data_IF_674109233814
#
_entry.id   IF_674109233814
#
_cell.length_a   1.000
_cell.length_b   1.000
_cell.length_c   1.000
_cell.angle_alpha   90.00
_cell.angle_beta   90.00
_cell.angle_gamma   90.00
#
_symmetry.space_group_name_H-M   'P 1'
#
loop_
_entity.id
_entity.type
_entity.pdbx_description
1 polymer ?
#
# COMPACT_ATOMS: atom_id res chain seq x y z
N UNK A 1 -5.65 -0.54 -8.15
CA UNK A 1 -4.55 -0.79 -8.38
C UNK A 1 -3.68 0.04 -8.59
N UNK A 2 -2.21 0.48 -8.29
CA UNK A 2 -1.31 2.01 -8.78
C UNK A 2 -1.91 2.39 -9.80
N UNK A 3 -2.29 3.92 -10.47
CA UNK A 3 -2.50 4.45 -11.37
C UNK A 3 -1.45 4.72 -12.67
N UNK A 4 -0.58 3.55 -12.18
CA UNK A 4 0.79 3.51 -13.06
C UNK A 4 0.67 2.53 -14.50
N UNK A 5 1.34 2.55 -15.55
CA UNK A 5 0.97 1.69 -16.89
C UNK A 5 0.93 0.16 -16.69
N UNK A 6 1.78 0.44 -16.04
CA UNK A 6 3.04 -1.32 -15.69
C UNK A 6 2.12 -1.82 -15.16
N UNK A 7 1.12 -1.15 -13.96
CA UNK A 7 0.42 -1.52 -13.07
C UNK A 7 -0.95 -2.14 -13.57
N UNK A 8 -1.24 -1.72 -14.40
CA UNK A 8 -2.54 -1.60 -15.17
C UNK A 8 -2.54 -2.55 -16.09
N UNK A 9 -1.68 -2.39 -16.61
CA UNK A 9 -1.34 -3.81 -17.71
C UNK A 9 -0.73 -4.90 -17.20
N UNK A 10 -0.37 -5.27 -15.94
CA UNK A 10 0.23 -6.01 -15.18
C UNK A 10 -1.57 -6.93 -14.81
N UNK A 11 -2.20 -5.91 -14.41
CA UNK A 11 -3.69 -6.07 -13.69
C UNK A 11 -4.77 -6.80 -14.93
N UNK A 12 -4.35 -6.35 -16.35
CA UNK A 12 -5.33 -6.24 -17.41
C UNK A 12 -4.78 -7.66 -17.66
N UNK A 13 -3.51 -8.29 -17.44
CA UNK A 13 -2.96 -9.80 -17.97
C UNK A 13 -3.27 -10.49 -17.20
N UNK A 14 -3.21 -10.54 -15.90
CA UNK A 14 -2.95 -11.37 -14.53
C UNK A 14 -4.88 -11.88 -14.57
N UNK A 15 -5.59 -10.58 -14.29
CA UNK A 15 -7.26 -11.06 -14.43
C UNK A 15 -7.98 -11.23 -15.84
N UNK A 16 -7.60 -11.06 -16.85
CA UNK A 16 -7.82 -11.16 -18.37
C UNK A 16 -9.43 -11.81 -18.30
N UNK A 17 -9.40 -13.09 -17.53
CA UNK A 17 -10.98 -13.65 -17.58
C UNK A 17 -11.89 -12.41 -17.09
N UNK A 18 -11.57 -12.00 -15.73
CA UNK A 18 -12.74 -10.92 -15.18
C UNK A 18 -12.76 -9.49 -15.94
N UNK A 19 -11.28 -8.96 -16.71
CA UNK A 19 -11.53 -7.96 -17.62
C UNK A 19 -12.69 -7.73 -18.60
N UNK A 20 -12.46 -9.17 -19.52
CA UNK A 20 -12.89 -9.91 -20.75
C UNK A 20 -14.70 -9.93 -20.31
N UNK A 21 -14.86 -10.07 -18.67
CA UNK A 21 -16.35 -9.68 -18.96
C UNK A 21 -16.81 -8.60 -18.49
N UNK A 22 -16.25 -7.75 -18.77
CA UNK A 22 -16.83 -5.98 -18.80
C UNK A 22 -16.31 -5.21 -17.28
N UNK A 23 -15.68 -5.89 -16.47
CA UNK A 23 -15.42 -5.44 -15.15
C UNK A 23 -14.26 -4.69 -14.88
N UNK A 24 -14.39 -3.19 -14.60
CA UNK A 24 -13.14 -2.39 -14.47
C UNK A 24 -12.45 -2.37 -13.05
N UNK A 25 -10.94 -1.96 -13.90
CA UNK A 25 -9.95 -1.72 -13.06
C UNK A 25 -9.94 -0.64 -12.34
N UNK A 26 -9.89 -0.92 -11.00
CA UNK A 26 -10.22 0.26 -10.32
C UNK A 26 -9.02 1.12 -9.61
N UNK A 27 -8.43 2.37 -10.18
CA UNK A 27 -7.48 2.85 -9.72
C UNK A 27 -7.76 3.28 -8.05
N UNK A 28 -6.55 3.36 -7.62
CA UNK A 28 -6.56 3.37 -5.64
C UNK A 28 -4.87 4.05 -6.15
N UNK A 29 -5.39 5.35 -6.04
CA UNK A 29 -3.85 6.24 -5.68
C UNK A 29 -3.26 6.43 -4.82
N UNK A 30 -3.75 6.19 -3.68
CA UNK A 30 -3.40 5.70 -2.12
C UNK A 30 -1.93 4.30 -2.35
N UNK A 31 -1.90 3.47 -3.40
CA UNK A 31 -1.03 2.66 -3.59
C UNK A 31 -0.16 2.60 -4.28
N UNK A 32 0.08 3.95 -4.58
CA UNK A 32 1.25 4.40 -5.50
C UNK A 32 2.55 4.15 -4.42
N UNK A 33 3.78 3.91 -5.74
CA UNK A 33 5.29 3.50 -5.14
C UNK A 33 6.06 4.45 -4.01
N UNK A 34 6.64 4.23 -3.67
CA UNK A 34 7.56 4.69 -2.80
C UNK A 34 8.51 5.70 -2.55
N UNK A 35 8.88 6.51 -4.10
CA UNK A 35 9.60 7.21 -5.06
C UNK A 35 9.15 8.62 -5.48
N UNK A 36 10.04 9.18 -5.75
CA UNK A 36 9.30 10.33 -6.18
C UNK A 36 9.68 10.72 -8.23
N UNK A 37 10.57 9.39 -8.56
CA UNK A 37 11.09 8.61 -9.68
C UNK A 37 9.97 8.70 -10.74
N UNK A 38 10.45 9.28 -12.06
CA UNK A 38 9.15 9.46 -13.00
C UNK A 38 8.48 8.12 -13.31
N UNK A 39 10.02 6.92 -12.99
CA UNK A 39 9.61 5.31 -13.36
C UNK A 39 8.23 5.15 -11.58
N UNK A 40 8.24 5.30 -10.98
CA UNK A 40 7.66 5.41 -9.51
C UNK A 40 6.28 6.09 -9.56
N UNK A 41 6.24 7.05 -10.18
CA UNK A 41 4.92 8.25 -10.49
C UNK A 41 3.71 8.08 -11.42
N UNK A 42 2.30 8.11 -11.06
CA UNK A 42 1.60 7.33 -11.59
C UNK A 42 1.29 8.38 -13.26
N UNK A 43 0.58 8.49 -14.02
CA UNK A 43 0.27 9.37 -15.32
C UNK A 43 -0.98 10.10 -14.97
N UNK A 44 -1.41 10.88 -15.45
CA UNK A 44 -2.32 11.81 -15.48
C UNK A 44 -3.45 11.05 -15.92
N UNK A 45 -4.95 11.52 -15.58
CA UNK A 45 -6.35 10.88 -16.01
C UNK A 45 -6.35 11.27 -17.03
N UNK A 46 -5.99 12.22 -18.13
CA UNK A 46 -6.06 12.36 -19.29
C UNK A 46 -5.47 10.84 -20.15
N UNK A 47 -4.00 10.88 -19.71
CA UNK A 47 -3.49 9.94 -20.53
C UNK A 47 -3.54 8.68 -19.90
N UNK A 48 -3.93 7.85 -18.89
CA UNK A 48 -4.45 7.07 -18.33
C UNK A 48 -5.77 6.99 -19.12
N UNK A 49 -6.70 7.48 -19.41
CA UNK A 49 -7.85 7.81 -19.90
C UNK A 49 -7.90 6.65 -21.36
N UNK A 50 -6.83 7.96 -22.17
CA UNK A 50 -6.54 7.64 -23.41
C UNK A 50 -5.80 5.97 -23.97
N UNK A 51 -4.97 6.00 -22.95
CA UNK A 51 -4.15 4.79 -22.90
C UNK A 51 -5.25 3.58 -22.68
N UNK A 52 -5.94 3.26 -21.72
CA UNK A 52 -7.02 2.12 -21.33
C UNK A 52 -8.29 2.73 -21.25
N UNK A 53 -9.08 3.38 -21.70
CA UNK A 53 -10.52 3.65 -22.13
C UNK A 53 -11.04 3.10 -21.11
N UNK A 54 -11.93 2.54 -21.43
CA UNK A 54 -13.69 1.84 -20.43
C UNK A 54 -13.03 0.84 -19.54
N UNK A 55 -11.91 0.22 -19.82
CA UNK A 55 -11.00 -0.80 -18.89
C UNK A 55 -10.64 -0.55 -17.35
N UNK A 56 -10.35 1.04 -17.14
CA UNK A 56 -9.84 1.47 -15.80
C UNK A 56 -11.16 2.43 -15.32
N UNK A 57 -11.55 1.96 -14.29
CA UNK A 57 -12.09 3.10 -13.25
C UNK A 57 -11.81 4.58 -12.52
N UNK A 58 -11.65 5.24 -13.00
CA UNK A 58 -10.82 6.82 -13.00
C UNK A 58 -11.62 7.29 -11.68
N UNK A 59 -12.64 6.88 -11.08
CA UNK A 59 -13.38 8.20 -9.91
C UNK A 59 -13.01 8.33 -8.76
N UNK A 60 -11.71 7.33 -8.69
CA UNK A 60 -11.31 7.29 -6.98
C UNK A 60 -10.20 8.83 -7.63
N UNK A 61 -9.89 8.96 -8.96
CA UNK A 61 -8.86 9.72 -8.99
C UNK A 61 -8.76 11.40 -8.15
N UNK A 62 -10.32 11.77 -8.60
CA UNK A 62 -10.51 13.10 -7.98
C UNK A 62 -10.68 13.22 -7.05
N UNK A 63 -10.91 12.26 -5.66
CA UNK A 63 -10.81 12.14 -4.26
C UNK A 63 -9.44 12.25 -3.88
N UNK A 64 -8.52 12.29 -4.87
CA UNK A 64 -6.61 11.98 -4.22
C UNK A 64 -5.85 12.84 -4.73
N UNK A 65 -6.30 14.55 -5.08
CA UNK A 65 -5.58 15.41 -5.67
C UNK A 65 -4.06 15.30 -5.24
N UNK A 66 -2.88 15.67 -6.53
CA UNK A 66 -1.21 15.56 -6.58
C UNK A 66 -0.95 14.68 -6.27
N UNK A 67 -1.35 13.26 -6.73
CA UNK A 67 -1.44 12.15 -6.73
C UNK A 67 0.16 12.03 -7.85
N UNK A 68 -0.24 11.74 -9.32
CA UNK A 68 0.50 12.36 -9.79
C UNK A 68 1.64 13.35 -9.95
N UNK A 69 1.67 14.05 -8.48
CA UNK A 69 2.73 15.29 -8.53
C UNK A 69 3.93 14.77 -7.30
N UNK A 70 3.73 13.96 -6.17
CA UNK A 70 4.07 14.09 -5.49
C UNK A 70 4.52 14.79 -3.90
N UNK A 71 2.98 15.14 -3.78
CA UNK A 71 2.91 15.97 -2.63
C UNK A 71 1.85 15.95 -1.89
N UNK A 72 2.46 16.25 -0.72
CA UNK A 72 1.77 15.66 1.10
C UNK A 72 1.19 14.65 1.40
N UNK A 73 0.40 13.87 0.76
CA UNK A 73 0.16 12.72 1.56
C UNK A 73 0.94 11.45 0.43
N UNK A 74 1.45 12.36 -0.65
CA UNK A 74 2.05 11.66 -1.52
C UNK A 74 3.37 12.05 -1.67
N UNK A 75 4.03 12.43 -0.20
CA UNK A 75 5.53 12.32 -0.09
C UNK A 75 5.84 11.04 -0.01
N UNK A 76 7.97 11.59 0.19
CA UNK A 76 8.39 10.01 -0.14
C UNK A 76 8.81 9.62 1.49
N UNK A 77 8.92 10.69 2.35
CA UNK A 77 9.51 10.35 3.80
C UNK A 77 8.71 8.93 4.30
N UNK A 78 9.23 8.33 4.94
CA UNK A 78 8.67 7.28 5.64
C UNK A 78 7.75 7.25 6.55
N UNK A 79 7.03 8.64 7.49
CA UNK A 79 5.97 8.89 7.84
C UNK A 79 4.45 9.14 7.27
N UNK A 80 4.92 9.98 5.68
CA UNK A 80 4.09 9.88 4.95
C UNK A 80 3.79 8.77 4.20
N UNK A 81 4.92 7.92 3.80
CA UNK A 81 4.49 6.55 3.17
C UNK A 81 3.67 5.46 4.54
N UNK A 82 4.09 5.52 5.85
CA UNK A 82 3.52 4.99 6.72
C UNK A 82 2.04 5.41 6.99
N UNK A 83 2.00 6.88 7.10
CA UNK A 83 0.56 7.29 6.75
C UNK A 83 -0.60 6.83 5.72
N UNK A 84 0.03 6.57 4.47
CA UNK A 84 -0.88 6.17 2.96
C UNK A 84 -1.18 4.75 3.23
N UNK A 85 0.26 3.96 3.76
CA UNK A 85 -0.69 2.58 3.86
C UNK A 85 -1.61 2.24 4.69
N UNK A 86 -1.74 3.13 5.79
CA UNK A 86 -2.42 3.09 7.02
C UNK A 86 -3.76 3.54 6.14
N UNK A 87 -3.75 4.39 5.69
CA UNK A 87 -5.21 4.98 4.82
C UNK A 87 -5.77 3.66 3.65
N UNK A 88 -4.82 3.61 2.88
CA UNK A 88 -5.06 2.18 2.26
C UNK A 88 -5.93 1.07 2.15
N UNK A 89 -5.15 0.96 3.93
CA UNK A 89 -6.07 -0.43 4.45
C UNK A 89 -7.50 0.11 5.02
N UNK A 90 -7.66 1.02 5.66
CA UNK A 90 -8.90 1.48 5.94
C UNK A 90 -9.68 1.57 4.71
N UNK A 91 -9.36 2.46 3.84
CA UNK A 91 -10.41 2.05 2.44
C UNK A 91 -10.56 1.13 1.98
N UNK A 92 -9.42 0.06 2.04
CA UNK A 92 -9.96 -1.36 1.80
C UNK A 92 -10.82 -1.98 2.70
N UNK A 93 -10.70 -2.05 3.71
CA UNK A 93 -11.13 -2.84 4.69
C UNK A 93 -12.51 -2.39 4.92
N UNK A 94 -13.29 -1.24 4.63
CA UNK A 94 -14.53 -0.46 4.53
C UNK A 94 -15.02 -0.93 3.15
N UNK A 95 -14.28 -1.53 1.97
CA UNK A 95 -15.45 -2.25 1.08
C UNK A 95 -16.43 -3.55 1.27
N UNK A 96 -17.06 -3.01 0.50
CA UNK A 96 -18.02 -4.53 0.25
C UNK A 96 -17.30 -5.50 0.04
N UNK A 97 -16.56 -5.49 -0.97
CA UNK A 97 -16.00 -6.76 -1.45
C UNK A 97 -15.12 -7.49 -0.11
N UNK A 98 -16.01 -9.08 -0.11
CA UNK A 98 -15.03 -9.88 0.50
C UNK A 98 -13.90 -10.38 0.18
N UNK A 99 -13.55 -10.25 -1.18
CA UNK A 99 -12.10 -10.68 -1.72
C UNK A 99 -11.81 -9.41 -2.59
N UNK A 100 -10.48 -8.72 -2.10
CA UNK A 100 -9.70 -7.36 -3.13
C UNK A 100 -8.38 -7.82 -3.21
N UNK A 101 -8.16 -8.38 -4.61
CA UNK A 101 -6.79 -7.84 -5.82
C UNK A 101 -6.23 -6.50 -5.49
N UNK A 102 -5.08 -6.57 -5.33
CA UNK A 102 -3.89 -5.28 -5.52
C UNK A 102 -3.16 -5.61 -6.15
N UNK A 103 -2.53 -4.94 -7.41
CA UNK A 103 -1.52 -5.34 -8.13
C UNK A 103 -0.73 -3.64 -7.12
N UNK A 104 0.48 -4.06 -6.96
CA UNK A 104 1.34 -2.64 -6.23
C UNK A 104 2.48 -3.17 -6.78
N UNK A 105 3.40 -2.11 -6.24
CA UNK A 105 4.84 -2.74 -6.08
C UNK A 105 5.60 -2.91 -5.00
N UNK A 106 6.98 -3.26 -5.36
CA UNK A 106 7.52 -3.79 -4.72
C UNK A 106 8.00 -3.40 -3.03
N UNK A 107 8.19 -2.06 -3.21
CA UNK A 107 8.59 -0.99 -1.71
C UNK A 107 7.42 -0.86 -1.07
N UNK A 108 6.37 0.12 -1.92
CA UNK A 108 5.04 -0.38 -1.18
C UNK A 108 4.22 -0.94 -0.77
N UNK A 109 4.49 -1.99 -1.12
CA UNK A 109 4.22 -3.46 -0.78
C UNK A 109 4.30 -3.75 0.67
N UNK A 110 5.11 -3.13 1.06
CA UNK A 110 5.99 -3.33 2.51
C UNK A 110 5.23 -2.28 3.77
N UNK A 111 4.56 -1.32 3.00
CA UNK A 111 3.94 -0.36 3.75
C UNK A 111 2.37 -0.58 4.15
N UNK A 112 1.89 -1.11 2.51
CA UNK A 112 0.41 -1.80 3.22
C UNK A 112 0.17 -2.86 3.85
N UNK A 113 1.16 -3.66 4.18
CA UNK A 113 1.18 -4.83 5.02
C UNK A 113 1.40 -4.78 6.48
N UNK A 114 2.16 -3.76 6.34
CA UNK A 114 3.25 -2.83 8.15
C UNK A 114 4.52 -3.87 8.44
N UNK A 115 5.22 -4.12 6.96
CA UNK A 115 6.73 -4.08 7.41
C UNK A 115 7.60 -3.83 7.11
N UNK A 116 7.63 -2.34 7.95
CA UNK A 116 7.98 -1.25 8.21
C UNK A 116 8.27 -0.74 9.53
N UNK A 117 10.00 -0.17 9.89
CA UNK A 117 10.01 0.14 11.24
C UNK A 117 9.41 1.89 11.17
N UNK A 118 9.23 2.29 12.42
CA UNK A 118 8.52 3.58 12.74
C UNK A 118 9.26 5.04 11.85
N UNK A 119 10.77 4.10 11.42
CA UNK A 119 11.09 5.55 10.96
C UNK A 119 10.98 5.29 8.95
N UNK A 120 10.55 4.06 8.71
CA UNK A 120 9.64 3.76 7.40
C UNK A 120 10.92 2.82 6.65
N UNK A 121 11.82 2.10 7.01
CA UNK A 121 12.48 0.91 6.67
C UNK A 121 12.07 -0.42 6.86
N UNK A 122 12.05 -1.14 5.55
CA UNK A 122 11.73 -2.43 5.14
C UNK A 122 12.43 -3.54 6.39
N UNK A 123 11.45 -4.28 7.20
CA UNK A 123 11.79 -5.64 7.74
C UNK A 123 12.23 -6.62 7.18
N UNK A 124 11.71 -7.15 5.87
CA UNK A 124 11.94 -8.10 5.03
C UNK A 124 12.24 -8.45 3.97
N UNK A 125 12.74 -8.93 3.31
CA UNK A 125 12.94 -8.98 1.83
C UNK A 125 12.14 -8.66 0.95
N UNK A 126 12.72 -8.47 0.16
CA UNK A 126 11.87 -7.84 -0.88
C UNK A 126 10.90 -8.49 -1.60
N UNK A 127 9.72 -7.99 -2.24
CA UNK A 127 9.03 -8.60 -3.08
C UNK A 127 9.75 -9.44 -4.31
N UNK A 128 8.96 -10.53 -4.73
CA UNK A 128 9.58 -10.98 -6.06
C UNK A 128 8.34 -10.56 -7.57
N UNK A 129 9.37 -10.37 -8.19
CA UNK A 129 8.54 -9.88 -8.93
C UNK A 129 6.86 -10.86 -9.28
N UNK A 130 5.49 -10.07 -9.77
CA UNK A 130 4.57 -11.10 -9.63
C UNK A 130 4.11 -12.02 -8.70
N UNK A 131 5.07 -11.82 -7.45
CA UNK A 131 4.91 -12.51 -5.43
C UNK A 131 3.41 -12.05 -5.50
N UNK A 132 2.45 -13.31 -5.51
CA UNK A 132 1.08 -13.15 -4.56
C UNK A 132 1.35 -13.59 -2.92
N UNK A 133 0.95 -12.85 -2.28
CA UNK A 133 -0.03 -13.10 -1.20
C UNK A 133 -1.01 -12.76 -0.51
N UNK A 134 -1.92 -13.67 0.27
CA UNK A 134 -2.92 -13.03 1.16
C UNK A 134 -2.69 -12.73 2.66
N UNK A 135 -3.51 -11.97 2.57
CA UNK A 135 -3.81 -11.54 3.95
C UNK A 135 -5.30 -11.27 4.70
N UNK A 136 -5.38 -11.50 6.10
CA UNK A 136 -6.69 -11.07 6.36
C UNK A 136 -6.52 -9.51 7.00
N UNK A 137 -7.68 -8.58 7.54
CA UNK A 137 -7.80 -7.70 8.71
C UNK A 137 -7.89 -8.34 9.90
N UNK A 138 -7.00 -7.71 11.02
CA UNK A 138 -6.80 -8.58 12.31
C UNK A 138 -8.36 -8.07 13.23
N UNK A 139 -8.89 -7.44 13.19
CA UNK A 139 -10.52 -6.80 13.65
C UNK A 139 -10.69 -5.12 12.61
N UNK A 140 -12.23 -5.54 12.58
CA UNK A 140 -13.23 -4.77 11.83
C UNK A 140 -12.62 -3.06 12.53
N UNK A 141 -12.74 -2.94 13.79
CA UNK A 141 -12.63 -1.67 15.00
C UNK A 141 -11.33 -1.08 14.94
N UNK A 142 -10.26 -2.08 14.00
CA UNK A 142 -8.75 -1.77 14.44
C UNK A 142 -8.27 -0.38 13.52
N UNK A 143 -7.89 0.69 14.49
CA UNK A 143 -7.61 2.20 14.00
C UNK A 143 -6.27 2.23 12.95
N UNK A 144 -5.91 1.14 12.90
CA UNK A 144 -5.03 1.40 11.69
C UNK A 144 -5.10 -0.03 10.90
N UNK A 145 -5.77 -0.61 10.58
CA UNK A 145 -6.88 -1.97 10.29
C UNK A 145 -5.44 -2.63 9.70
N UNK A 146 -4.70 -3.02 10.74
CA UNK A 146 -3.87 -4.21 10.85
C UNK A 146 -4.15 -5.30 9.76
N UNK A 147 -3.46 -6.01 9.20
CA UNK A 147 -3.25 -6.96 8.63
C UNK A 147 -2.42 -8.25 9.11
N UNK A 148 -2.63 -9.53 8.66
CA UNK A 148 -1.81 -10.22 9.08
C UNK A 148 -2.29 -11.69 7.59
N UNK A 149 -1.14 -11.85 7.69
CA UNK A 149 -0.54 -12.64 6.73
C UNK A 149 -0.88 -14.64 6.92
N UNK A 150 -2.13 -14.61 6.03
CA UNK A 150 -3.10 -15.93 5.75
C UNK A 150 -1.64 -17.51 6.09
N UNK A 151 -2.13 -18.27 6.55
CA UNK A 151 -1.29 -19.55 6.59
C UNK A 151 -0.52 -20.19 5.47
N UNK A 152 -1.75 -20.40 4.59
CA UNK A 152 -1.43 -20.56 3.15
C UNK A 152 -1.06 -20.06 2.40
N UNK A 153 -0.79 -18.61 2.66
CA UNK A 153 0.32 -18.02 1.89
C UNK A 153 1.84 -18.10 2.33
N UNK A 154 1.94 -18.45 3.49
CA UNK A 154 3.18 -18.22 4.40
C UNK A 154 3.88 -19.86 3.88
N UNK A 155 3.03 -20.48 4.04
CA UNK A 155 3.12 -22.28 3.58
C UNK A 155 3.84 -22.38 2.24
N UNK A 156 3.51 -21.42 1.11
CA UNK A 156 3.65 -21.35 -0.06
C UNK A 156 5.15 -20.91 -0.20
N UNK A 157 5.93 -20.22 0.94
CA UNK A 157 6.81 -19.39 0.44
C UNK A 157 7.87 -19.36 2.40
N UNK A 158 8.24 -20.87 2.50
CA UNK A 158 8.64 -20.94 3.82
C UNK A 158 10.39 -20.34 4.00
N UNK A 159 10.82 -19.63 2.92
CA UNK A 159 12.30 -18.98 2.89
C UNK A 159 11.90 -17.51 3.38
N UNK A 160 10.50 -16.97 3.64
CA UNK A 160 10.44 -15.69 4.34
C UNK A 160 11.10 -15.68 5.71
N UNK A 161 12.54 -15.06 5.70
CA UNK A 161 13.56 -14.82 6.70
C UNK A 161 12.68 -13.59 7.22
N UNK A 162 11.92 -13.67 8.66
CA UNK A 162 11.91 -12.13 9.33
C UNK A 162 13.71 -11.70 9.73
N UNK A 163 13.98 -11.38 9.24
CA UNK A 163 15.19 -10.12 9.81
C UNK A 163 14.60 -9.22 10.86
N UNK A 164 14.78 -9.67 12.23
CA UNK A 164 14.08 -8.99 13.22
C UNK A 164 12.69 -8.69 13.02
N UNK A 165 11.79 -9.61 13.76
CA UNK A 165 10.13 -9.29 14.35
C UNK A 165 10.42 -7.43 14.50
N UNK A 166 10.71 -6.54 13.66
CA UNK A 166 10.71 -5.54 14.48
C UNK A 166 9.59 -5.16 14.44
N UNK A 167 8.96 -4.19 15.72
CA UNK A 167 7.99 -3.86 16.62
C UNK A 167 6.81 -4.10 15.54
N UNK A 168 6.16 -4.52 15.81
CA UNK A 168 4.48 -4.39 15.00
C UNK A 168 4.34 -3.05 15.54
N UNK A 169 3.57 -2.22 14.52
CA UNK A 169 2.99 -0.89 14.68
C UNK A 169 2.58 -0.77 15.68
N UNK A 170 2.89 -0.06 17.03
CA UNK A 170 1.98 -0.22 18.75
C UNK A 170 1.53 1.16 18.35
N UNK A 171 -0.11 1.40 18.04
CA UNK A 171 -0.41 2.82 17.99
C UNK A 171 -0.27 2.86 20.01
N UNK A 172 0.44 3.87 20.33
CA UNK A 172 0.28 4.13 21.90
C UNK A 172 2.11 4.43 22.65
N UNK A 173 2.92 4.54 21.84
CA UNK A 173 3.87 5.08 22.46
C UNK A 173 3.55 6.62 22.67
N UNK A 174 2.93 7.38 23.94
CA UNK A 174 3.11 8.63 24.15
C UNK A 174 4.33 9.29 24.19
N UNK A 175 4.27 10.63 23.83
CA UNK A 175 5.71 11.38 24.16
C UNK A 175 5.72 11.23 25.41
N UNK A 176 6.83 10.25 26.21
CA UNK A 176 7.76 10.26 27.37
C UNK A 176 8.07 12.16 27.18
N UNK A 177 7.65 12.95 28.01
CA UNK A 177 7.63 13.82 28.27
C UNK A 177 9.48 14.22 28.85
N UNK A 178 10.21 15.00 28.39
CA UNK A 178 11.51 15.45 29.06
C UNK A 178 11.33 16.03 29.92
N UNK A 179 11.08 15.11 31.04
CA UNK A 179 11.15 15.96 32.64
C UNK A 179 12.45 16.11 33.06
N UNK A 180 12.63 17.39 33.31
CA UNK A 180 13.60 18.22 33.40
C UNK A 180 14.53 17.11 34.95
N UNK A 181 15.63 17.23 34.61
CA UNK A 181 16.16 16.92 35.21
C UNK A 181 16.80 18.31 36.23
N UNK A 182 16.00 18.85 37.45
CA UNK A 182 16.65 20.06 38.38
C UNK A 182 18.12 19.33 38.64
N UNK A 183 19.40 20.00 38.53
CA UNK A 183 20.31 19.50 38.80
C UNK A 183 20.11 21.01 40.13
N UNK A 184 20.38 19.79 41.28
CA UNK A 184 20.94 20.58 43.30
C UNK A 184 22.04 20.62 42.97
N UNK A 185 23.11 21.42 42.84
CA UNK A 185 23.96 22.06 44.16
C UNK A 185 24.42 22.97 43.58
#
# INVERSE_FOLDING_TARGET
MIPMKRTIQTCQISFKPVVDRGHKILLMPLAQESSDAPMDTGSSTEELTKTFGDVIDTQRLELFPYWFSNHGRFDVDGESLIKRGAMLRKVLRDRPEKNIAIVSHGTFAHFIVGNVTTDGEQTTRMWANAECRSFKFVAEDDEDAQMTELEESRDKRPDLEIKNPGHLLRPGAGRKGSMGEAMTV
#
